data_IF_426937100666
#
_entry.id   IF_426937100666
#
_cell.length_a   1.000
_cell.length_b   1.000
_cell.length_c   1.000
_cell.angle_alpha   90.00
_cell.angle_beta   90.00
_cell.angle_gamma   90.00
#
_symmetry.space_group_name_H-M   'P 1'
#
loop_
_entity.id
_entity.type
_entity.pdbx_description
1 polymer ?
#
# COMPACT_ATOMS: atom_id res chain seq x y z
N UNK A 1 8.48 14.74 23.99
CA UNK A 1 8.08 15.32 22.38
C UNK A 1 8.53 13.83 21.81
N UNK A 2 7.31 12.97 20.42
CA UNK A 2 7.84 12.49 19.67
C UNK A 2 7.53 12.76 18.28
N UNK A 3 8.36 11.83 17.26
CA UNK A 3 8.11 12.39 15.59
C UNK A 3 7.53 11.27 15.36
N UNK A 4 6.33 10.95 14.02
CA UNK A 4 6.21 10.16 13.67
C UNK A 4 6.52 10.43 11.99
N UNK A 5 7.20 9.16 11.40
CA UNK A 5 7.33 9.57 10.21
C UNK A 5 7.38 7.99 9.25
N UNK A 6 6.18 7.98 8.46
CA UNK A 6 5.85 7.32 7.35
C UNK A 6 6.61 6.57 6.53
N UNK A 7 8.14 6.84 6.49
CA UNK A 7 8.94 6.31 5.59
C UNK A 7 10.41 7.02 6.40
N UNK A 8 11.26 6.07 6.54
CA UNK A 8 12.54 6.33 6.88
C UNK A 8 13.58 7.34 5.74
N UNK A 9 13.27 8.02 5.38
CA UNK A 9 13.87 8.85 4.44
C UNK A 9 15.25 8.94 4.89
N UNK A 10 15.90 9.05 3.88
CA UNK A 10 17.72 8.98 4.30
C UNK A 10 18.00 8.74 5.20
N UNK A 11 17.98 6.93 5.98
CA UNK A 11 18.02 6.65 7.28
C UNK A 11 18.38 7.56 8.56
N UNK A 12 17.63 8.10 9.10
CA UNK A 12 17.38 9.31 10.36
C UNK A 12 16.75 8.83 11.29
N UNK A 13 16.50 7.26 11.34
CA UNK A 13 16.06 6.55 12.51
C UNK A 13 17.30 5.84 12.91
N UNK A 14 18.58 5.74 11.89
CA UNK A 14 19.77 5.58 12.50
C UNK A 14 20.78 6.63 13.01
N UNK A 15 20.42 7.86 12.79
CA UNK A 15 21.13 9.12 13.07
C UNK A 15 20.57 9.48 14.02
N UNK A 16 19.06 9.63 14.52
CA UNK A 16 18.44 10.06 15.87
C UNK A 16 19.40 9.81 17.39
N UNK A 17 19.69 8.84 17.67
CA UNK A 17 20.35 8.60 18.52
C UNK A 17 21.85 9.12 19.24
N UNK A 18 22.13 9.60 17.90
CA UNK A 18 23.86 10.23 17.98
C UNK A 18 23.22 11.25 17.73
N UNK A 19 22.60 12.22 17.39
CA UNK A 19 21.67 13.80 17.36
C UNK A 19 21.32 14.14 18.47
N UNK A 20 20.38 13.34 19.04
CA UNK A 20 19.50 13.37 20.68
C UNK A 20 19.63 12.31 21.36
N UNK A 21 20.53 12.21 22.53
CA UNK A 21 20.74 11.40 23.96
C UNK A 21 19.57 11.01 24.36
N UNK A 22 19.38 9.62 24.61
CA UNK A 22 17.44 9.34 25.04
C UNK A 22 16.73 9.39 24.88
N UNK A 23 16.94 9.40 23.15
CA UNK A 23 15.77 8.89 22.36
C UNK A 23 15.74 7.60 22.25
N UNK A 24 14.41 6.64 21.93
CA UNK A 24 14.48 5.50 21.71
C UNK A 24 13.42 5.55 20.42
N UNK A 25 13.59 4.58 19.31
CA UNK A 25 13.30 4.49 18.46
C UNK A 25 12.74 3.09 17.68
N UNK A 26 11.54 3.04 17.85
CA UNK A 26 10.94 2.12 17.51
C UNK A 26 10.22 1.92 16.13
N UNK A 27 10.62 1.09 15.08
CA UNK A 27 9.54 0.41 13.77
C UNK A 27 7.92 -0.26 13.90
N UNK A 28 7.43 0.42 13.87
CA UNK A 28 5.82 -0.16 14.46
C UNK A 28 4.94 -0.45 12.78
N UNK A 29 5.68 -0.47 12.03
CA UNK A 29 4.82 -0.60 10.68
C UNK A 29 3.49 0.03 10.53
N UNK A 30 2.78 -0.46 9.91
CA UNK A 30 1.07 -0.13 9.26
C UNK A 30 0.04 -0.23 10.51
N UNK A 31 0.40 -0.72 11.68
CA UNK A 31 -0.15 -0.86 13.10
C UNK A 31 -0.73 0.62 13.80
N UNK A 32 -1.40 1.20 12.64
CA UNK A 32 -1.64 2.51 13.06
C UNK A 32 -3.10 2.13 14.39
N UNK A 33 -4.20 1.02 14.15
CA UNK A 33 -4.99 1.28 14.83
C UNK A 33 -4.36 0.90 15.80
N UNK A 34 -3.55 -0.27 16.60
CA UNK A 34 -2.98 -0.59 17.39
C UNK A 34 -2.42 1.02 18.23
N UNK A 35 -1.63 1.90 17.80
CA UNK A 35 -0.86 2.94 17.94
C UNK A 35 -1.88 3.91 18.61
N UNK A 36 -3.09 3.89 17.79
CA UNK A 36 -4.27 4.73 18.60
C UNK A 36 -4.47 4.06 19.47
N UNK A 37 -4.66 3.23 19.93
CA UNK A 37 -5.40 2.38 21.19
C UNK A 37 -4.16 2.67 22.46
N UNK A 38 -3.16 2.77 21.86
CA UNK A 38 -1.77 2.63 22.84
C UNK A 38 -1.88 3.60 23.46
N UNK A 39 -1.93 4.87 22.45
CA UNK A 39 -1.81 6.30 22.75
C UNK A 39 -3.15 6.91 23.93
N UNK A 40 -3.99 6.25 23.80
CA UNK A 40 -5.14 6.67 25.04
C UNK A 40 -5.47 7.94 24.89
N UNK A 41 -6.15 8.95 23.84
CA UNK A 41 -6.36 9.55 23.19
C UNK A 41 -5.05 10.82 23.95
N UNK A 42 -4.01 10.55 24.09
CA UNK A 42 -2.58 11.82 24.17
C UNK A 42 -2.60 11.72 22.40
N UNK A 43 -3.03 11.23 21.50
CA UNK A 43 -2.55 11.61 20.37
C UNK A 43 -4.13 11.93 19.59
N UNK A 44 -4.65 13.46 18.80
CA UNK A 44 -5.27 13.55 18.42
C UNK A 44 -4.94 13.29 17.17
N UNK A 45 -5.45 12.21 16.55
CA UNK A 45 -5.63 11.51 14.72
C UNK A 45 -7.08 12.93 14.23
N UNK A 46 -6.34 12.70 12.54
CA UNK A 46 -7.26 13.01 12.12
C UNK A 46 -8.49 12.54 11.47
N UNK A 47 -9.58 13.14 11.30
CA UNK A 47 -11.14 12.09 11.26
C UNK A 47 -10.97 11.13 10.02
N UNK A 48 -10.69 10.21 9.63
CA UNK A 48 -10.45 9.72 8.33
C UNK A 48 -11.89 10.08 7.42
N UNK A 49 -11.25 10.46 6.40
CA UNK A 49 -12.05 11.13 5.43
C UNK A 49 -12.58 9.92 4.13
N UNK A 50 -13.99 8.80 4.49
CA UNK A 50 -14.30 8.18 4.08
C UNK A 50 -14.66 8.19 2.68
N UNK A 51 -14.87 9.39 2.41
CA UNK A 51 -15.16 9.01 0.80
C UNK A 51 -13.78 9.71 0.08
N UNK A 52 -13.06 10.46 0.18
CA UNK A 52 -11.68 10.12 -0.29
C UNK A 52 -11.28 9.03 -0.32
N UNK A 53 -11.10 8.26 1.17
CA UNK A 53 -10.53 7.30 0.73
C UNK A 53 -11.08 5.84 -0.04
N UNK A 54 -12.80 6.35 -0.21
CA UNK A 54 -13.09 4.89 -1.42
C UNK A 54 -13.08 5.27 -2.20
N UNK A 55 -12.48 6.57 -2.57
CA UNK A 55 -12.35 6.96 -4.62
C UNK A 55 -11.07 6.69 -4.80
N UNK A 56 -9.93 6.50 -3.53
CA UNK A 56 -8.42 6.41 -3.94
C UNK A 56 -8.54 5.02 -3.56
N UNK A 57 -9.22 3.94 -2.76
CA UNK A 57 -9.35 2.63 -2.70
C UNK A 57 -9.89 1.85 -4.59
N UNK A 58 -10.90 2.60 -4.94
CA UNK A 58 -11.61 2.06 -6.05
C UNK A 58 -10.66 2.54 -7.35
N UNK A 59 -10.00 3.71 -7.43
CA UNK A 59 -9.09 4.51 -8.33
C UNK A 59 -7.88 3.78 -8.85
N UNK A 60 -7.08 3.09 -7.20
CA UNK A 60 -5.91 2.15 -7.18
C UNK A 60 -6.75 0.58 -7.38
N UNK A 61 -7.84 0.29 -7.21
CA UNK A 61 -8.45 -1.18 -7.67
C UNK A 61 -8.03 -1.13 -8.78
N UNK A 62 -8.91 -0.30 -9.37
CA UNK A 62 -9.11 -0.55 -11.02
C UNK A 62 -7.65 -0.26 -12.03
N UNK A 63 -7.08 0.40 -11.32
CA UNK A 63 -5.60 0.29 -12.01
C UNK A 63 -5.00 -0.86 -11.84
N UNK A 64 -5.11 -1.69 -11.01
CA UNK A 64 -4.47 -3.28 -10.54
C UNK A 64 -5.43 -4.35 -11.46
N UNK A 65 -6.68 -4.31 -11.58
CA UNK A 65 -7.53 -5.09 -11.85
C UNK A 65 -7.25 -5.20 -13.17
N UNK A 66 -7.25 -3.67 -14.19
CA UNK A 66 -6.77 -3.96 -15.51
C UNK A 66 -5.24 -3.32 -15.88
N UNK A 67 -5.08 -3.50 -15.10
CA UNK A 67 -2.92 -3.44 -15.03
C UNK A 67 -3.04 -4.28 -16.83
N UNK A 68 -2.13 -3.44 -17.44
CA UNK A 68 -1.02 -4.78 -18.45
C UNK A 68 -0.50 -5.76 -17.71
N UNK A 69 -0.07 -6.68 -18.93
CA UNK A 69 0.71 -7.63 -18.08
C UNK A 69 2.37 -6.78 -17.51
N UNK A 70 2.91 -6.14 -18.51
CA UNK A 70 4.02 -5.42 -17.56
C UNK A 70 4.26 -5.10 -16.32
N UNK A 71 2.98 -4.13 -16.11
CA UNK A 71 2.97 -3.45 -14.56
C UNK A 71 2.11 -4.44 -13.77
N UNK A 72 2.05 -6.19 -14.30
CA UNK A 72 1.80 -6.83 -12.95
C UNK A 72 3.11 -7.54 -12.36
N UNK A 73 2.66 -8.26 -11.17
CA UNK A 73 4.01 -8.89 -10.66
C UNK A 73 4.83 -9.66 -11.43
N UNK A 74 4.10 -10.84 -12.73
CA UNK A 74 5.04 -11.68 -13.48
C UNK A 74 5.76 -10.65 -14.57
N UNK A 75 5.33 -9.60 -14.81
CA UNK A 75 5.78 -8.44 -15.88
C UNK A 75 6.97 -7.94 -15.27
N UNK A 76 6.65 -7.53 -14.15
CA UNK A 76 7.81 -7.28 -13.25
C UNK A 76 8.92 -7.89 -13.15
N UNK A 77 8.49 -9.48 -12.50
CA UNK A 77 9.79 -10.36 -12.78
C UNK A 77 10.48 -10.64 -13.86
N UNK A 78 9.71 -10.47 -15.00
CA UNK A 78 10.08 -10.89 -16.59
C UNK A 78 11.34 -9.80 -16.55
N UNK A 79 10.82 -8.36 -16.26
CA UNK A 79 11.46 -6.96 -16.20
C UNK A 79 13.03 -7.23 -15.59
N UNK A 80 13.48 -7.98 -14.58
CA UNK A 80 14.10 -7.75 -13.79
C UNK A 80 14.80 -8.85 -14.28
N UNK A 81 14.75 -10.02 -14.87
CA UNK A 81 15.58 -10.63 -15.35
C UNK A 81 16.07 -10.81 -16.59
N UNK A 82 15.54 -10.00 -17.47
CA UNK A 82 15.74 -9.18 -18.64
C UNK A 82 16.96 -8.29 -18.53
N UNK A 83 16.88 -7.51 -17.53
CA UNK A 83 17.92 -6.79 -16.97
C UNK A 83 19.09 -7.20 -16.00
N UNK A 84 19.20 -8.43 -15.37
CA UNK A 84 20.22 -8.80 -15.11
C UNK A 84 20.84 -10.21 -15.64
N UNK A 85 19.89 -10.59 -16.93
CA UNK A 85 20.59 -11.50 -17.45
C UNK A 85 21.89 -11.55 -18.17
N UNK A 86 22.65 -10.34 -18.74
CA UNK A 86 23.91 -9.60 -18.90
C UNK A 86 24.82 -10.42 -17.72
N UNK A 87 24.65 -10.69 -16.32
CA UNK A 87 25.83 -10.53 -15.20
C UNK A 87 25.21 -11.92 -14.65
N UNK A 88 23.90 -12.84 -15.03
CA UNK A 88 23.58 -14.10 -14.21
C UNK A 88 23.27 -14.78 -15.60
N UNK A 89 24.21 -15.28 -16.45
CA UNK A 89 23.76 -16.58 -17.74
C UNK A 89 23.10 -17.81 -17.19
N UNK A 90 22.87 -18.14 -16.27
CA UNK A 90 22.10 -19.46 -15.94
C UNK A 90 20.85 -18.66 -14.68
N UNK A 91 20.11 -17.92 -14.90
CA UNK A 91 19.19 -17.35 -14.46
C UNK A 91 18.13 -17.58 -14.99
N UNK A 92 17.57 -18.53 -14.94
CA UNK A 92 16.00 -19.34 -15.37
C UNK A 92 14.98 -18.62 -14.42
N UNK A 93 13.60 -18.14 -14.81
CA UNK A 93 12.46 -17.86 -14.68
C UNK A 93 11.78 -18.54 -15.42
N UNK A 94 10.77 -19.51 -14.33
CA UNK A 94 9.99 -20.51 -14.58
C UNK A 94 9.10 -20.05 -14.84
N UNK A 95 8.07 -20.57 -16.08
CA UNK A 95 6.39 -20.09 -16.79
C UNK A 95 5.48 -20.17 -15.77
N UNK A 96 5.89 -21.00 -14.74
CA UNK A 96 5.11 -20.70 -13.28
C UNK A 96 5.26 -19.53 -12.67
N UNK A 97 6.45 -18.94 -12.75
CA UNK A 97 6.50 -17.04 -12.01
C UNK A 97 6.16 -16.05 -12.72
N UNK A 98 6.21 -16.76 -14.32
CA UNK A 98 5.49 -15.33 -15.06
C UNK A 98 3.74 -15.92 -15.40
N UNK A 99 3.40 -16.93 -14.82
CA UNK A 99 2.09 -17.20 -15.03
C UNK A 99 1.19 -16.28 -14.04
N UNK A 100 0.38 -15.47 -14.92
CA UNK A 100 -0.41 -15.02 -14.60
C UNK A 100 -1.40 -15.24 -13.81
N UNK A 101 -1.40 -15.53 -12.08
CA UNK A 101 -2.10 -16.32 -11.27
C UNK A 101 -2.84 -14.83 -10.42
N UNK A 102 -2.68 -13.68 -10.50
CA UNK A 102 -3.26 -13.10 -10.05
C UNK A 102 -5.17 -13.21 -9.70
N UNK A 103 -5.89 -13.50 -8.76
CA UNK A 103 -7.18 -13.65 -8.54
C UNK A 103 -7.63 -12.25 -8.82
N UNK A 104 -8.13 -12.17 -10.50
CA UNK A 104 -9.09 -11.12 -10.61
C UNK A 104 -10.27 -11.42 -10.27
N UNK A 105 -11.45 -10.38 -9.65
CA UNK A 105 -12.66 -10.65 -9.39
C UNK A 105 -12.94 -10.46 -11.31
N UNK A 106 -14.44 -11.47 -10.67
CA UNK A 106 -15.56 -11.19 -11.99
C UNK A 106 -15.71 -10.06 -12.11
N UNK A 107 -16.51 -10.15 -13.79
CA UNK A 107 -17.09 -9.24 -14.41
C UNK A 107 -18.59 -8.58 -12.60
N UNK A 108 -19.00 -9.65 -12.68
CA UNK A 108 -19.83 -9.39 -11.63
C UNK A 108 -19.38 -8.95 -10.06
N UNK A 109 -18.37 -9.73 -9.70
CA UNK A 109 -17.65 -8.86 -8.08
C UNK A 109 -17.10 -7.93 -8.66
N UNK A 110 -16.74 -7.36 -9.57
CA UNK A 110 -16.28 -5.57 -9.95
C UNK A 110 -17.36 -5.06 -9.81
N UNK A 111 -18.86 -5.20 -10.56
CA UNK A 111 -19.85 -4.59 -10.47
C UNK A 111 -20.14 -4.18 -8.99
N UNK A 112 -20.37 -5.17 -8.25
CA UNK A 112 -20.78 -5.25 -6.72
C UNK A 112 -20.07 -4.33 -6.12
N UNK A 113 -18.97 -4.77 -6.26
CA UNK A 113 -17.96 -3.14 -5.59
C UNK A 113 -18.16 -1.76 -5.84
N UNK A 114 -18.11 -1.92 -7.35
CA UNK A 114 -18.30 -0.39 -7.68
C UNK A 114 -19.69 0.20 -7.37
N UNK A 115 -20.46 -0.77 -7.20
CA UNK A 115 -21.84 -0.02 -6.55
C UNK A 115 -22.12 0.21 -5.31
N UNK A 116 -21.22 -0.59 -4.43
CA UNK A 116 -20.59 -0.33 -2.69
C UNK A 116 -20.33 0.94 -2.82
N UNK A 117 -19.04 1.27 -3.54
CA UNK A 117 -18.70 2.69 -3.73
C UNK A 117 -19.69 4.08 -4.13
N UNK A 118 -20.73 3.94 -4.56
CA UNK A 118 -21.49 4.37 -4.97
C UNK A 118 -22.54 4.64 -4.02
N UNK A 119 -22.50 3.66 -3.22
CA UNK A 119 -23.45 3.75 -1.87
C UNK A 119 -23.19 4.38 -0.79
N UNK A 120 -21.87 4.29 -0.96
CA UNK A 120 -20.90 5.11 -0.04
C UNK A 120 -20.81 6.83 0.24
N UNK A 121 -20.85 6.49 -0.73
CA UNK A 121 -20.33 8.05 -1.31
C UNK A 121 -21.80 8.96 -0.90
N UNK A 122 -23.41 8.13 -1.43
CA UNK A 122 -24.32 8.94 -1.59
C UNK A 122 -24.77 9.15 -0.37
N UNK A 123 -24.06 8.09 0.61
CA UNK A 123 -24.86 8.40 2.09
C UNK A 123 -24.06 9.48 2.92
N UNK A 124 -22.37 9.80 2.24
CA UNK A 124 -21.62 10.38 3.14
C UNK A 124 -21.88 12.09 2.55
N UNK A 125 -22.13 12.19 1.47
CA UNK A 125 -23.12 13.24 1.04
C UNK A 125 -24.39 13.97 1.52
N UNK A 126 -25.47 13.11 2.29
CA UNK A 126 -26.65 13.39 2.69
C UNK A 126 -26.16 13.79 4.24
N UNK A 127 -24.99 13.56 4.65
CA UNK A 127 -24.78 13.58 6.12
C UNK A 127 -24.28 15.20 6.19
N UNK A 128 -23.55 15.47 5.04
CA UNK A 128 -22.97 16.79 4.90
C UNK A 128 -24.08 17.99 4.62
#
# INVERSE_FOLDING_TARGET
MGAWQTADTMGIFQGLPHVWGGWRTECWEDRFEEQAVRCRGALRLPTPDLAAGIDSAQAWLTKRVFQGFMDSPAGQVLQIAQLVAPIGPGLVVSDDALADRGVRPSEAEWARFVDACGRLRASRAKSA
#
